data_IF_200920572512
#
_entry.id   IF_200920572512
#
_cell.length_a   1.000
_cell.length_b   1.000
_cell.length_c   1.000
_cell.angle_alpha   90.00
_cell.angle_beta   90.00
_cell.angle_gamma   90.00
#
_symmetry.space_group_name_H-M   'P 1'
#
loop_
_entity.id
_entity.type
_entity.pdbx_description
1 polymer ?
#
# COMPACT_ATOMS: atom_id res chain seq x y z
N UNK A 1 -20.31 7.48 22.56
CA UNK A 1 -19.18 6.21 22.17
C UNK A 1 -18.05 7.01 23.42
N UNK A 2 -17.44 6.32 24.25
CA UNK A 2 -16.17 6.67 25.04
C UNK A 2 -14.41 5.70 24.12
N UNK A 3 -13.45 6.49 23.54
CA UNK A 3 -12.79 5.99 22.97
C UNK A 3 -10.89 7.19 23.97
N UNK A 4 -10.66 5.88 23.83
CA UNK A 4 -9.40 6.23 24.70
C UNK A 4 -8.07 6.22 23.99
N UNK A 5 -7.66 7.47 23.95
CA UNK A 5 -6.78 7.61 22.87
C UNK A 5 -5.26 8.06 23.53
N UNK A 6 -3.90 7.73 23.27
CA UNK A 6 -2.73 7.77 23.45
C UNK A 6 -1.88 8.74 22.32
N UNK A 7 -1.53 10.03 23.14
CA UNK A 7 -0.50 10.62 22.52
C UNK A 7 0.25 11.40 22.95
N UNK A 8 2.00 10.91 22.15
CA UNK A 8 2.89 11.52 22.98
C UNK A 8 3.54 11.22 24.79
N UNK A 9 2.41 9.75 25.09
CA UNK A 9 2.50 9.67 26.41
C UNK A 9 1.73 10.20 27.33
N UNK A 10 0.57 11.23 26.26
CA UNK A 10 -0.74 11.38 27.03
C UNK A 10 -1.90 10.90 26.51
N UNK A 11 -2.45 10.55 27.87
CA UNK A 11 -3.55 9.89 27.69
C UNK A 11 -5.12 10.57 27.90
N UNK A 12 -6.09 10.77 26.27
CA UNK A 12 -7.39 11.63 26.91
C UNK A 12 -8.39 10.59 26.10
N UNK A 13 -9.51 10.67 27.01
CA UNK A 13 -10.89 10.47 26.55
C UNK A 13 -11.72 11.18 25.40
N UNK A 14 -11.99 11.04 24.11
CA UNK A 14 -12.90 11.49 23.90
C UNK A 14 -14.74 10.74 23.42
N UNK A 15 -15.66 11.68 24.13
CA UNK A 15 -16.86 11.21 23.53
C UNK A 15 -17.72 11.53 22.72
N UNK A 16 -17.54 10.03 21.62
CA UNK A 16 -18.94 10.85 20.54
C UNK A 16 -20.35 10.34 20.70
N UNK A 17 -20.92 11.25 19.71
CA UNK A 17 -22.52 11.14 20.57
C UNK A 17 -23.05 9.59 19.89
N UNK A 18 -22.67 8.95 19.20
CA UNK A 18 -22.93 8.02 18.60
C UNK A 18 -22.19 6.31 17.57
N UNK A 19 -22.68 5.69 17.90
CA UNK A 19 -22.17 4.31 17.16
C UNK A 19 -21.14 4.62 15.86
N UNK A 20 -22.77 5.13 14.95
CA UNK A 20 -22.49 5.51 13.59
C UNK A 20 -21.37 6.65 13.26
N UNK A 21 -20.60 6.91 14.04
CA UNK A 21 -19.55 7.91 14.50
C UNK A 21 -18.50 8.09 13.34
N UNK A 22 -18.37 8.57 12.33
CA UNK A 22 -16.97 8.66 11.71
C UNK A 22 -15.75 8.59 11.83
N UNK A 23 -14.84 8.51 10.81
CA UNK A 23 -13.16 8.53 11.67
C UNK A 23 -13.14 10.23 11.39
N UNK A 24 -13.84 10.87 10.58
CA UNK A 24 -13.64 12.37 10.53
C UNK A 24 -14.19 13.14 11.68
N UNK A 25 -15.01 12.41 12.35
CA UNK A 25 -15.41 13.60 13.52
C UNK A 25 -14.50 12.70 14.82
N UNK A 26 -14.16 11.92 14.78
CA UNK A 26 -13.25 11.48 15.73
C UNK A 26 -11.75 12.24 15.17
N UNK A 27 -11.19 12.18 14.18
CA UNK A 27 -9.98 13.23 13.75
C UNK A 27 -10.37 14.93 14.25
N UNK A 28 -11.64 15.15 14.27
CA UNK A 28 -12.19 16.72 14.35
C UNK A 28 -12.06 16.64 15.67
N UNK A 29 -12.67 15.42 16.53
CA UNK A 29 -12.73 15.58 18.31
C UNK A 29 -10.80 15.80 18.64
N UNK A 30 -10.03 15.08 18.08
CA UNK A 30 -9.00 14.94 18.29
C UNK A 30 -8.37 16.30 17.93
N UNK A 31 -8.30 16.64 16.79
CA UNK A 31 -7.42 18.04 16.18
C UNK A 31 -8.45 19.29 17.39
N UNK A 32 -9.12 19.20 17.92
CA UNK A 32 -9.63 20.28 18.63
C UNK A 32 -8.98 20.33 20.12
N UNK A 33 -8.57 18.89 21.10
CA UNK A 33 -8.28 18.42 22.00
C UNK A 33 -6.75 18.71 22.01
N UNK A 34 -6.00 18.72 20.84
CA UNK A 34 -4.57 18.45 20.69
C UNK A 34 -3.93 19.43 20.22
N UNK A 35 -4.49 20.22 19.10
CA UNK A 35 -4.18 21.05 18.42
C UNK A 35 -3.85 20.74 17.17
N UNK A 36 -3.68 19.46 16.67
CA UNK A 36 -2.87 18.52 15.79
C UNK A 36 -3.94 18.63 13.96
N UNK A 37 -3.23 19.54 13.40
CA UNK A 37 -4.75 19.50 12.01
C UNK A 37 -4.63 18.01 11.56
N UNK A 38 -6.19 17.82 11.42
CA UNK A 38 -6.47 17.15 10.53
C UNK A 38 -5.88 16.29 9.88
N UNK A 39 -5.20 16.65 9.05
CA UNK A 39 -3.77 16.28 7.46
C UNK A 39 -3.02 16.20 8.15
N UNK A 40 -2.23 16.37 9.44
CA UNK A 40 -1.20 15.98 10.15
C UNK A 40 -1.46 14.47 11.04
N UNK A 41 -2.08 14.11 11.26
CA UNK A 41 -3.12 13.29 12.29
C UNK A 41 -3.11 11.57 11.44
N UNK A 42 -2.56 10.42 12.06
CA UNK A 42 -3.06 9.44 11.58
C UNK A 42 -3.28 8.51 12.99
N UNK A 43 -4.29 7.78 12.79
CA UNK A 43 -5.00 7.28 14.05
C UNK A 43 -4.55 5.33 13.53
N UNK A 44 -4.07 4.68 14.73
CA UNK A 44 -4.00 3.89 14.92
C UNK A 44 -4.92 2.82 15.74
N UNK A 45 -5.62 1.82 15.46
CA UNK A 45 -6.49 1.05 16.76
C UNK A 45 -5.67 -0.30 17.26
N UNK A 46 -5.58 -0.43 18.15
CA UNK A 46 -4.89 -1.88 18.50
C UNK A 46 -6.16 -2.98 18.57
N UNK A 47 -5.46 -4.25 18.11
CA UNK A 47 -6.33 -4.81 17.28
C UNK A 47 -6.76 -6.02 18.71
N UNK A 48 -6.77 -6.03 19.78
CA UNK A 48 -6.82 -6.30 21.50
C UNK A 48 -8.38 -5.61 21.70
N UNK A 49 -9.34 -5.92 21.34
CA UNK A 49 -10.82 -5.55 22.12
C UNK A 49 -11.26 -6.88 22.98
N UNK A 50 -10.19 -6.76 24.12
CA UNK A 50 -10.61 -7.15 25.00
C UNK A 50 -11.55 -6.06 26.14
N UNK A 51 -13.02 -6.39 26.21
CA UNK A 51 -14.01 -6.08 26.95
C UNK A 51 -13.20 -5.77 28.31
N UNK A 52 -12.86 -4.66 29.03
CA UNK A 52 -12.50 -4.39 29.98
C UNK A 52 -13.68 -4.86 30.88
N UNK A 53 -13.66 -5.87 31.34
CA UNK A 53 -14.61 -6.45 32.50
C UNK A 53 -15.28 -5.13 33.43
N UNK A 54 -15.94 -4.22 32.83
CA UNK A 54 -16.33 -3.29 33.76
C UNK A 54 -16.62 -3.72 35.24
N UNK A 55 -16.35 -4.20 36.46
CA UNK A 55 -16.55 -4.26 37.38
C UNK A 55 -17.82 -4.09 38.17
N UNK A 56 -19.20 -4.23 38.03
CA UNK A 56 -20.16 -4.04 38.15
C UNK A 56 -20.90 -4.10 39.82
N UNK A 57 -20.29 -3.29 41.09
CA UNK A 57 -20.07 -3.32 41.96
C UNK A 57 -21.44 -2.14 42.45
N UNK A 58 -22.46 -2.93 42.00
CA UNK A 58 -23.69 -1.80 42.76
C UNK A 58 -25.17 -2.78 42.49
N UNK A 59 -25.29 -3.09 43.42
CA UNK A 59 -26.61 -4.15 43.87
C UNK A 59 -28.10 -3.70 43.00
N UNK A 60 -28.63 -4.85 42.11
CA UNK A 60 -30.00 -5.06 42.28
C UNK A 60 -30.82 -4.86 43.50
N UNK A 61 -31.67 -4.90 43.15
CA UNK A 61 -33.54 -5.38 44.03
C UNK A 61 -34.41 -4.85 42.63
N UNK A 62 -34.99 -6.80 42.73
CA UNK A 62 -36.12 -7.01 41.40
C UNK A 62 -37.43 -6.16 41.80
N UNK A 63 -38.16 -6.17 40.60
CA UNK A 63 -39.70 -6.67 41.11
C UNK A 63 -39.97 -7.13 39.23
N UNK A 64 -40.74 -8.02 39.53
CA UNK A 64 -41.36 -8.93 38.73
C UNK A 64 -42.90 -7.66 37.95
N UNK A 65 -43.74 -7.72 36.94
CA UNK A 65 -44.62 -9.26 36.45
C UNK A 65 -45.25 -8.87 35.41
N UNK A 66 -45.42 -9.72 34.55
CA UNK A 66 -46.95 -10.34 34.06
C UNK A 66 -46.70 -10.07 32.33
N UNK A 67 -47.71 -10.87 32.25
CA UNK A 67 -47.70 -11.55 30.76
C UNK A 67 -48.91 -11.23 29.55
N UNK A 68 -48.15 -11.45 28.10
CA UNK A 68 -49.18 -11.75 27.25
C UNK A 68 -50.23 -11.11 26.39
N UNK A 69 -50.59 -11.29 25.47
CA UNK A 69 -50.72 -11.72 24.04
C UNK A 69 -50.71 -11.31 22.56
N UNK A 70 -50.27 -12.54 21.67
CA UNK A 70 -50.18 -12.10 20.01
C UNK A 70 -51.63 -11.73 19.96
N UNK A 71 -52.04 -11.37 18.46
CA UNK A 71 -51.61 -11.76 17.39
C UNK A 71 -51.57 -11.27 16.08
N UNK A 72 -51.28 -11.96 14.38
CA UNK A 72 -51.61 -11.21 13.38
C UNK A 72 -50.71 -11.95 12.52
N UNK A 73 -51.82 -12.70 11.94
CA UNK A 73 -51.03 -13.18 10.74
C UNK A 73 -51.39 -12.44 9.31
N UNK A 74 -50.40 -12.50 8.22
CA UNK A 74 -50.73 -12.72 7.08
C UNK A 74 -49.92 -12.96 5.79
N UNK A 75 -50.19 -13.99 4.71
CA UNK A 75 -49.99 -14.93 3.77
C UNK A 75 -49.32 -14.10 2.11
N UNK A 76 -49.19 -15.28 1.80
CA UNK A 76 -49.08 -15.03 0.19
C UNK A 76 -47.63 -14.21 -0.39
N UNK A 77 -47.16 -14.47 -1.80
CA UNK A 77 -47.15 -16.05 -2.36
C UNK A 77 -46.24 -15.86 -2.80
N UNK A 78 -45.46 -17.00 -3.39
CA UNK A 78 -45.61 -17.74 -4.93
C UNK A 78 -44.58 -16.63 -6.01
N UNK A 79 -43.84 -16.92 -6.99
CA UNK A 79 -43.82 -18.55 -7.83
C UNK A 79 -42.80 -18.13 -8.69
N UNK A 80 -41.57 -18.76 -8.93
CA UNK A 80 -41.31 -18.90 -11.07
C UNK A 80 -40.38 -19.55 -11.25
N UNK A 81 -40.19 -20.73 -11.15
CA UNK A 81 -39.52 -21.80 -11.96
C UNK A 81 -38.52 -21.08 -13.01
N UNK A 82 -37.42 -21.38 -14.08
CA UNK A 82 -37.19 -21.68 -15.35
C UNK A 82 -35.99 -22.15 -15.51
N UNK A 83 -35.86 -23.25 -15.84
CA UNK A 83 -35.07 -24.47 -16.54
C UNK A 83 -34.62 -23.82 -17.80
N UNK A 84 -33.35 -24.09 -18.42
CA UNK A 84 -32.77 -23.09 -19.79
C UNK A 84 -31.68 -24.94 -19.95
N UNK A 85 -31.65 -25.54 -20.28
CA UNK A 85 -30.76 -26.58 -21.28
C UNK A 85 -31.11 -26.68 -22.28
N UNK A 86 -29.77 -25.97 -22.96
CA UNK A 86 -29.10 -26.53 -24.43
C UNK A 86 -27.93 -27.20 -24.41
N UNK A 87 -28.61 -28.05 -24.74
CA UNK A 87 -27.51 -29.51 -25.01
C UNK A 87 -27.51 -28.93 -26.83
N UNK A 88 -26.42 -29.16 -27.19
CA UNK A 88 -26.43 -29.69 -28.99
C UNK A 88 -24.75 -28.57 -29.30
N UNK A 89 -23.94 -28.79 -30.14
CA UNK A 89 -23.66 -30.41 -30.47
C UNK A 89 -22.10 -30.65 -31.29
N UNK A 90 -21.82 -32.04 -31.15
CA UNK A 90 -20.34 -32.19 -31.78
C UNK A 90 -20.85 -32.11 -33.64
N UNK A 91 -19.25 -31.51 -33.68
CA UNK A 91 -18.96 -31.71 -34.92
C UNK A 91 -17.36 -32.19 -35.12
N UNK A 92 -17.37 -33.27 -36.36
CA UNK A 92 -15.95 -33.90 -35.77
C UNK A 92 -14.72 -32.92 -36.73
N UNK A 93 -13.74 -32.82 -35.77
CA UNK A 93 -12.20 -32.21 -35.82
C UNK A 93 -11.79 -32.91 -37.30
N UNK A 94 -11.68 -31.93 -38.08
CA UNK A 94 -10.05 -31.82 -39.69
C UNK A 94 -9.10 -32.08 -38.62
N UNK A 95 -8.35 -33.17 -38.80
CA UNK A 95 -6.55 -33.40 -38.91
C UNK A 95 -6.26 -32.44 -39.78
N UNK A 96 -5.57 -31.44 -38.85
CA UNK A 96 -4.57 -30.30 -40.16
C UNK A 96 -2.75 -30.29 -39.11
N UNK A 97 -1.88 -30.75 -40.41
CA UNK A 97 -0.52 -31.34 -39.30
C UNK A 97 0.25 -30.41 -38.91
N UNK A 98 1.11 -30.95 -38.08
CA UNK A 98 1.80 -30.19 -37.04
C UNK A 98 2.51 -29.18 -37.25
N UNK A 99 2.85 -28.19 -36.50
CA UNK A 99 3.14 -27.03 -36.32
C UNK A 99 4.49 -27.06 -35.41
N UNK A 100 5.98 -26.84 -35.50
CA UNK A 100 6.79 -27.09 -34.92
C UNK A 100 6.88 -26.51 -33.44
N UNK A 101 7.12 -26.92 -31.80
CA UNK A 101 6.96 -26.39 -30.91
C UNK A 101 7.84 -25.06 -30.80
N UNK A 102 7.34 -23.87 -30.90
CA UNK A 102 8.20 -22.93 -29.88
C UNK A 102 8.21 -22.95 -28.69
N UNK A 103 9.05 -22.90 -27.89
CA UNK A 103 9.62 -23.06 -26.47
C UNK A 103 9.38 -22.16 -25.50
N UNK A 104 8.38 -22.11 -25.11
CA UNK A 104 7.93 -21.74 -23.39
C UNK A 104 8.96 -20.67 -22.98
N UNK A 105 8.53 -19.38 -21.72
CA UNK A 105 8.94 -18.55 -21.67
C UNK A 105 9.49 -18.95 -20.29
N UNK A 106 10.38 -19.60 -19.65
CA UNK A 106 11.26 -20.03 -18.38
C UNK A 106 11.13 -18.73 -17.37
N UNK A 107 11.67 -17.26 -18.27
CA UNK A 107 11.85 -15.92 -17.65
C UNK A 107 11.20 -15.69 -17.23
N UNK A 108 9.71 -15.78 -16.90
CA UNK A 108 8.79 -15.18 -16.31
C UNK A 108 8.70 -16.24 -14.93
N UNK A 109 9.33 -17.14 -14.34
CA UNK A 109 8.91 -17.94 -13.05
C UNK A 109 9.97 -16.93 -12.52
N UNK A 110 11.02 -17.09 -12.86
CA UNK A 110 12.70 -16.56 -12.64
C UNK A 110 12.07 -15.40 -11.98
N UNK A 111 11.64 -14.28 -12.66
CA UNK A 111 11.03 -13.10 -11.69
C UNK A 111 9.96 -12.98 -10.72
N UNK A 112 8.87 -14.01 -11.36
CA UNK A 112 7.85 -14.22 -9.87
C UNK A 112 8.38 -14.72 -8.43
N UNK A 113 9.75 -15.59 -8.32
CA UNK A 113 10.02 -16.28 -7.27
C UNK A 113 11.39 -14.79 -6.40
N UNK A 114 11.93 -14.37 -7.44
CA UNK A 114 12.58 -13.15 -6.91
C UNK A 114 12.07 -12.10 -6.54
N UNK A 115 10.75 -11.88 -6.82
CA UNK A 115 9.95 -11.02 -5.91
C UNK A 115 9.12 -12.11 -4.67
N UNK A 116 8.81 -13.28 -4.71
CA UNK A 116 8.34 -13.76 -3.35
C UNK A 116 9.46 -13.56 -2.19
N UNK A 117 10.71 -13.67 -3.01
CA UNK A 117 11.92 -13.66 -2.12
C UNK A 117 12.17 -11.65 -1.35
N UNK A 118 11.69 -10.63 -2.18
CA UNK A 118 12.41 -9.92 -2.15
C UNK A 118 11.01 -9.23 -0.84
N UNK A 119 9.43 -9.19 -0.74
CA UNK A 119 8.67 -9.49 -0.19
C UNK A 119 8.34 -9.64 1.09
N UNK A 120 9.70 -11.14 1.43
CA UNK A 120 9.11 -11.75 2.67
C UNK A 120 10.23 -10.81 3.67
N UNK A 121 11.38 -10.33 2.62
CA UNK A 121 12.54 -9.77 3.75
C UNK A 121 12.09 -8.18 4.61
N UNK A 122 11.00 -7.38 3.48
CA UNK A 122 10.47 -6.05 3.98
C UNK A 122 9.86 -6.84 5.04
N UNK A 123 9.42 -7.55 5.75
CA UNK A 123 8.89 -8.49 6.83
C UNK A 123 9.36 -8.46 8.23
N UNK A 124 11.07 -8.95 7.40
CA UNK A 124 12.19 -9.36 8.69
C UNK A 124 12.62 -8.21 9.15
N UNK A 125 12.70 -7.28 8.65
CA UNK A 125 13.72 -5.57 9.35
C UNK A 125 12.87 -5.12 10.78
N UNK A 126 10.99 -5.48 10.80
CA UNK A 126 10.61 -4.80 11.42
C UNK A 126 10.96 -5.84 12.83
N UNK A 127 11.65 -7.08 12.76
CA UNK A 127 11.83 -8.12 14.06
C UNK A 127 12.84 -7.57 14.32
N UNK A 128 13.76 -7.22 14.51
CA UNK A 128 15.24 -6.87 14.68
C UNK A 128 15.54 -5.80 15.83
N UNK A 129 14.39 -4.84 16.23
CA UNK A 129 14.61 -4.28 17.03
C UNK A 129 13.87 -4.03 18.33
N UNK A 130 13.87 -5.17 18.89
CA UNK A 130 12.88 -5.33 19.60
C UNK A 130 12.90 -6.96 20.52
N UNK A 131 14.07 -6.78 21.76
CA UNK A 131 13.93 -7.72 23.08
C UNK A 131 14.31 -9.11 22.54
N UNK A 132 15.50 -9.55 23.36
CA UNK A 132 15.84 -10.74 22.91
C UNK A 132 14.81 -12.26 23.92
N UNK A 133 14.97 -12.85 23.13
CA UNK A 133 13.87 -14.38 24.10
C UNK A 133 14.83 -15.43 23.90
N UNK A 134 15.47 -15.84 25.09
CA UNK A 134 15.72 -16.82 25.53
C UNK A 134 15.38 -18.48 25.19
N UNK A 135 16.19 -19.73 25.19
CA UNK A 135 15.24 -20.52 24.24
C UNK A 135 14.66 -21.54 26.00
N UNK A 136 13.97 -22.09 25.35
CA UNK A 136 12.71 -22.53 26.95
C UNK A 136 12.81 -24.10 26.32
N UNK A 137 12.64 -24.71 27.39
CA UNK A 137 12.44 -26.26 26.75
C UNK A 137 11.15 -26.59 27.04
N UNK A 138 11.21 -28.26 26.04
CA UNK A 138 9.70 -28.61 25.45
C UNK A 138 9.61 -29.55 26.91
N UNK A 139 8.05 -29.28 27.45
CA UNK A 139 7.29 -30.25 27.89
C UNK A 139 5.75 -30.52 27.71
N UNK A 140 5.77 -31.65 26.65
CA UNK A 140 4.11 -31.81 26.80
C UNK A 140 3.56 -31.99 27.94
N UNK A 141 2.47 -32.10 28.27
CA UNK A 141 0.78 -32.35 28.39
C UNK A 141 -0.61 -31.58 27.99
N UNK A 142 -1.25 -32.91 27.46
CA UNK A 142 -2.88 -32.89 27.25
C UNK A 142 -3.31 -32.94 28.27
N UNK A 143 -4.46 -32.04 28.26
CA UNK A 143 -5.40 -31.52 29.44
C UNK A 143 -6.26 -30.60 28.94
N UNK A 144 -7.92 -30.65 29.58
CA UNK A 144 -9.30 -29.87 28.41
C UNK A 144 -8.99 -28.46 28.56
N UNK A 145 -9.53 -28.62 27.05
CA UNK A 145 -10.49 -27.05 27.04
C UNK A 145 -10.68 -25.88 28.10
N UNK A 146 -9.44 -24.97 27.93
CA UNK A 146 -9.86 -23.87 28.41
C UNK A 146 -10.65 -22.84 26.93
N UNK A 147 -11.05 -21.75 27.47
CA UNK A 147 -11.46 -20.88 26.96
C UNK A 147 -9.95 -20.00 26.01
N UNK A 148 -10.26 -19.51 25.31
CA UNK A 148 -9.33 -18.94 24.47
C UNK A 148 -9.15 -17.54 24.73
N UNK A 149 -8.02 -17.71 25.50
CA UNK A 149 -7.35 -16.01 25.76
C UNK A 149 -6.97 -15.35 24.80
N UNK A 150 -7.62 -14.35 24.18
CA UNK A 150 -7.09 -13.84 23.37
C UNK A 150 -5.85 -13.16 23.56
N UNK A 151 -4.51 -14.17 22.97
CA UNK A 151 -3.28 -13.62 22.91
C UNK A 151 -3.42 -12.08 22.16
N UNK A 152 -3.35 -11.08 22.89
CA UNK A 152 -3.34 -9.58 22.59
C UNK A 152 -2.19 -9.27 21.65
N UNK A 153 -1.96 -9.76 20.42
CA UNK A 153 -0.96 -9.72 19.76
C UNK A 153 -1.61 -7.99 19.15
N UNK A 154 -0.10 -7.51 19.21
CA UNK A 154 -0.21 -6.12 20.03
C UNK A 154 0.13 -5.48 18.13
N UNK A 155 -1.18 -5.77 17.62
CA UNK A 155 -1.42 -5.32 15.89
C UNK A 155 -2.31 -4.07 16.03
N UNK A 156 -1.35 -3.11 15.55
CA UNK A 156 -1.89 -1.93 14.91
C UNK A 156 -2.67 -1.66 13.81
N UNK A 157 -3.74 -1.38 13.65
CA UNK A 157 -4.32 -1.15 12.64
C UNK A 157 -4.58 0.04 12.24
N UNK A 158 -4.36 0.80 11.04
CA UNK A 158 -4.15 2.12 10.73
C UNK A 158 -5.29 2.33 9.99
N UNK A 159 -5.65 3.67 10.17
CA UNK A 159 -7.35 4.22 10.12
C UNK A 159 -6.73 4.75 8.75
N UNK A 160 -7.83 4.86 7.54
CA UNK A 160 -7.22 5.51 6.24
C UNK A 160 -8.52 6.65 6.04
N UNK A 161 -9.76 6.19 5.54
CA UNK A 161 -10.67 6.58 5.30
C UNK A 161 -11.70 7.47 6.04
N UNK A 162 -11.91 8.78 5.99
CA UNK A 162 -12.03 9.84 7.21
C UNK A 162 -14.12 9.56 6.74
N UNK A 163 -14.28 9.44 5.88
CA UNK A 163 -15.83 9.13 5.36
C UNK A 163 -16.10 7.43 6.02
N UNK A 164 -15.33 6.68 6.38
CA UNK A 164 -15.82 5.39 6.45
C UNK A 164 -16.39 4.87 8.27
N UNK A 165 -17.49 4.83 8.87
CA UNK A 165 -17.91 5.00 9.54
C UNK A 165 -16.78 4.33 11.24
N UNK A 166 -17.00 4.39 12.05
CA UNK A 166 -15.89 3.41 13.40
C UNK A 166 -16.30 2.32 13.56
N UNK A 167 -17.25 1.59 13.52
CA UNK A 167 -17.73 0.18 13.62
C UNK A 167 -16.89 -0.47 12.36
N UNK A 168 -16.77 0.14 10.77
CA UNK A 168 -16.25 -0.78 10.09
C UNK A 168 -14.21 -1.62 10.32
N UNK A 169 -13.88 -0.48 11.31
CA UNK A 169 -12.85 -0.53 11.70
C UNK A 169 -12.99 -1.67 13.24
N UNK A 170 -13.50 -1.99 13.52
CA UNK A 170 -14.05 -2.61 14.96
C UNK A 170 -14.03 -1.80 15.87
N UNK A 171 -13.77 -0.20 15.64
CA UNK A 171 -13.84 0.72 17.28
C UNK A 171 -15.51 0.82 17.59
N UNK A 172 -15.36 0.15 18.85
CA UNK A 172 -16.38 0.19 19.75
C UNK A 172 -15.82 0.99 20.94
N UNK A 173 -16.94 1.21 22.05
CA UNK A 173 -17.29 1.28 23.24
C UNK A 173 -15.96 1.17 23.87
N UNK A 174 -14.94 2.09 24.49
CA UNK A 174 -13.78 1.88 25.55
C UNK A 174 -12.51 1.38 24.65
N UNK A 175 -12.57 1.17 23.41
CA UNK A 175 -11.28 1.34 22.34
C UNK A 175 -10.76 1.89 22.69
N UNK A 176 -8.82 1.63 22.26
CA UNK A 176 -8.09 1.90 22.62
C UNK A 176 -6.98 2.70 21.15
N UNK A 177 -7.27 3.78 21.08
CA UNK A 177 -6.88 4.55 19.69
C UNK A 177 -5.34 5.04 20.07
N UNK A 178 -4.27 5.11 19.22
CA UNK A 178 -3.23 5.50 19.29
C UNK A 178 -3.18 6.62 18.46
N UNK A 179 -2.89 7.85 18.69
CA UNK A 179 -2.53 9.03 17.67
C UNK A 179 -1.07 9.23 17.70
N UNK A 180 -0.90 9.33 15.91
CA UNK A 180 0.61 10.30 15.66
C UNK A 180 0.29 11.61 14.51
N UNK A 181 0.95 11.94 15.62
CA UNK A 181 1.14 14.09 14.48
C UNK A 181 2.00 14.75 15.31
N UNK A 182 1.99 15.62 14.23
CA UNK A 182 3.05 16.36 15.00
C UNK A 182 2.47 18.14 14.94
N UNK A 183 2.34 18.34 16.15
CA UNK A 183 2.35 19.85 16.20
C UNK A 183 2.94 20.32 15.21
N UNK A 184 2.35 20.97 14.20
CA UNK A 184 3.18 22.06 13.20
C UNK A 184 3.03 23.35 14.04
N UNK A 185 3.90 23.64 14.27
CA UNK A 185 3.94 25.29 14.64
C UNK A 185 3.21 26.21 14.31
N UNK A 186 2.29 26.73 14.89
CA UNK A 186 1.47 27.39 14.18
C UNK A 186 2.58 28.86 13.18
N UNK A 187 1.89 28.75 11.78
CA UNK A 187 3.01 30.03 11.06
C UNK A 187 3.19 31.22 11.71
N UNK A 188 3.74 31.72 12.36
CA UNK A 188 4.03 33.19 13.00
C UNK A 188 3.18 34.24 12.41
N UNK A 189 2.66 34.63 13.52
CA UNK A 189 2.02 35.86 13.38
C UNK A 189 2.50 36.85 11.64
N UNK A 190 1.89 37.01 10.36
CA UNK A 190 2.45 37.87 9.69
C UNK A 190 3.10 39.61 10.67
N UNK A 191 3.99 39.35 10.58
CA UNK A 191 4.87 40.76 10.86
C UNK A 191 4.04 41.81 10.51
N UNK A 192 3.86 42.89 11.15
CA UNK A 192 2.77 43.69 10.67
C UNK A 192 3.65 44.80 9.87
N UNK A 193 2.75 45.30 8.16
CA UNK A 193 3.18 45.37 7.19
C UNK A 193 4.37 46.50 7.40
N UNK A 194 5.87 46.26 7.49
CA UNK A 194 6.78 47.06 6.95
C UNK A 194 6.70 47.38 5.56
N UNK A 195 7.05 48.85 5.35
CA UNK A 195 6.24 49.27 3.97
C UNK A 195 7.56 49.90 3.67
N UNK A 196 8.28 48.84 2.89
CA UNK A 196 9.24 48.62 2.07
C UNK A 196 9.60 47.90 1.26
N UNK A 197 9.59 47.90 -0.50
CA UNK A 197 9.89 47.34 -1.52
C UNK A 197 11.58 46.29 -1.64
N UNK A 198 11.37 45.22 -1.34
CA UNK A 198 12.81 44.46 -2.09
C UNK A 198 11.89 43.13 -2.51
N UNK A 199 12.49 42.66 -3.57
CA UNK A 199 12.09 41.70 -4.07
C UNK A 199 11.74 40.59 -3.61
N UNK A 200 10.77 39.87 -3.73
CA UNK A 200 10.03 38.06 -3.22
C UNK A 200 10.93 37.23 -3.85
N UNK A 201 11.97 36.54 -3.13
CA UNK A 201 13.09 35.50 -2.81
C UNK A 201 12.02 34.55 -2.23
N UNK A 202 11.93 33.70 -3.31
CA UNK A 202 10.68 32.68 -2.86
C UNK A 202 11.57 31.96 -2.44
N UNK A 203 10.85 31.33 -1.02
CA UNK A 203 11.53 31.05 0.30
C UNK A 203 11.06 29.60 -0.28
N UNK A 204 12.70 28.89 -0.60
CA UNK A 204 12.62 27.61 -1.27
C UNK A 204 12.59 26.64 0.18
N UNK A 205 11.17 25.94 0.28
CA UNK A 205 10.61 25.38 1.38
C UNK A 205 12.50 24.34 1.64
N UNK A 206 12.53 24.34 3.07
CA UNK A 206 13.56 23.64 3.86
C UNK A 206 14.13 22.25 2.95
N UNK A 207 14.90 21.83 2.40
CA UNK A 207 14.73 20.56 1.89
C UNK A 207 15.12 19.36 3.01
N UNK A 208 14.53 18.62 3.05
CA UNK A 208 14.66 17.33 3.93
C UNK A 208 15.51 17.33 4.28
N UNK A 209 16.09 17.63 5.22
CA UNK A 209 17.76 17.38 5.78
C UNK A 209 18.64 15.90 5.44
N UNK A 210 17.61 14.87 5.86
CA UNK A 210 17.61 13.08 6.19
C UNK A 210 17.30 12.69 4.65
N UNK A 211 18.58 11.83 3.83
CA UNK A 211 18.04 11.42 2.84
C UNK A 211 17.60 10.20 2.36
N UNK A 212 17.48 9.44 3.79
CA UNK A 212 16.61 8.46 3.94
C UNK A 212 15.18 8.84 3.80
N UNK A 213 14.83 10.20 4.34
CA UNK A 213 13.34 10.70 4.40
C UNK A 213 12.90 10.97 2.87
N UNK A 214 13.76 11.33 2.41
CA UNK A 214 14.27 11.94 0.86
C UNK A 214 13.67 10.32 0.22
N UNK A 215 14.33 9.38 0.37
CA UNK A 215 14.23 8.20 -0.79
C UNK A 215 12.99 7.41 -0.11
N UNK A 216 12.72 6.97 0.87
CA UNK A 216 11.50 7.15 1.05
C UNK A 216 9.98 7.48 0.80
N UNK A 217 10.06 8.97 0.60
CA UNK A 217 9.46 10.19 0.06
C UNK A 217 9.11 9.89 -1.53
N UNK A 218 10.52 9.62 -2.20
CA UNK A 218 10.42 9.80 -3.49
C UNK A 218 9.04 8.01 -3.85
N UNK A 219 9.84 7.22 -3.55
CA UNK A 219 9.62 5.92 -3.83
C UNK A 219 8.01 6.05 -3.43
N UNK A 220 7.63 6.46 -2.48
CA UNK A 220 6.60 6.16 -1.87
C UNK A 220 5.17 6.77 -3.15
N UNK A 221 5.74 8.10 -3.69
CA UNK A 221 5.45 9.10 -4.72
C UNK A 221 5.46 7.37 -6.02
N UNK A 222 6.29 7.17 -6.32
CA UNK A 222 6.47 5.85 -7.16
C UNK A 222 5.45 4.75 -6.93
N UNK A 223 5.09 4.00 -5.95
CA UNK A 223 3.99 3.25 -5.61
C UNK A 223 2.95 3.71 -5.44
N UNK A 224 2.42 5.05 -5.23
CA UNK A 224 1.30 5.44 -4.95
C UNK A 224 1.14 6.09 -6.29
N UNK A 225 1.33 6.60 -7.10
CA UNK A 225 0.99 7.64 -8.53
C UNK A 225 1.32 6.57 -10.19
N UNK A 226 2.97 6.15 -9.99
CA UNK A 226 2.94 5.31 -11.44
C UNK A 226 2.82 3.81 -11.19
N UNK A 227 3.16 3.01 -9.96
CA UNK A 227 2.62 2.15 -10.27
C UNK A 227 1.64 1.16 -10.52
N UNK A 228 -0.35 2.17 -10.39
CA UNK A 228 -1.68 1.87 -10.31
C UNK A 228 -1.73 2.06 -12.13
N UNK A 229 -0.54 2.84 -12.22
CA UNK A 229 -0.61 3.63 -13.99
C UNK A 229 0.37 2.40 -15.21
N UNK A 230 1.44 1.77 -14.44
CA UNK A 230 2.30 1.25 -15.36
C UNK A 230 1.22 -0.63 -15.02
N UNK A 231 0.61 -1.03 -14.14
CA UNK A 231 -0.38 -2.14 -13.96
C UNK A 231 -1.45 -1.77 -14.99
N UNK A 232 -1.87 -1.07 -14.73
CA UNK A 232 -3.28 -0.83 -15.65
C UNK A 232 -2.89 -0.93 -17.65
N UNK A 233 -1.77 -0.26 -17.49
CA UNK A 233 -0.76 -0.19 -19.25
C UNK A 233 -0.54 -1.65 -19.50
N UNK A 234 -0.47 -2.61 -18.63
CA UNK A 234 0.18 -3.79 -18.61
C UNK A 234 -1.20 -4.73 -18.71
N UNK A 235 -2.13 -4.70 -17.89
CA UNK A 235 -3.39 -4.85 -18.65
C UNK A 235 -3.91 -4.86 -19.74
N UNK A 236 -4.05 -3.58 -19.85
CA UNK A 236 -4.74 -3.17 -21.38
C UNK A 236 -3.62 -3.90 -21.85
N UNK A 237 -2.31 -3.76 -21.90
CA UNK A 237 -1.25 -4.37 -23.31
C UNK A 237 -1.73 -6.16 -23.14
N UNK A 238 -2.30 -7.13 -22.37
CA UNK A 238 -2.76 -8.15 -22.95
C UNK A 238 -4.18 -8.53 -22.88
N UNK A 239 -5.00 -7.04 -23.40
CA UNK A 239 -6.33 -7.14 -24.01
C UNK A 239 -6.14 -7.35 -25.37
N UNK A 240 -7.02 -8.73 -25.60
CA UNK A 240 -7.04 -9.37 -27.16
C UNK A 240 -7.59 -8.14 -27.74
N UNK A 241 -6.79 -7.04 -29.32
CA UNK A 241 -7.16 -6.06 -29.97
C UNK A 241 -6.59 -5.03 -29.37
N UNK A 242 -5.45 -4.88 -28.20
CA UNK A 242 -4.75 -3.82 -27.80
C UNK A 242 -3.70 -3.73 -28.80
N UNK A 243 -4.17 -2.62 -29.45
CA UNK A 243 -3.67 -1.28 -30.67
C UNK A 243 -2.78 -0.40 -30.20
N UNK A 244 -1.88 -0.18 -31.08
CA UNK A 244 -0.86 1.21 -30.95
C UNK A 244 -1.80 2.06 -31.50
N UNK A 245 -3.06 1.89 -32.11
CA UNK A 245 -3.28 2.98 -32.61
C UNK A 245 -4.63 3.73 -31.53
N UNK A 246 -4.44 3.01 -30.42
CA UNK A 246 -4.89 4.00 -29.47
C UNK A 246 -4.49 4.49 -28.79
N UNK A 247 -3.76 5.93 -28.99
CA UNK A 247 -3.34 7.57 -28.70
C UNK A 247 -3.31 7.76 -27.19
N UNK A 248 -4.57 7.41 -26.35
CA UNK A 248 -4.64 7.99 -25.64
C UNK A 248 -3.84 6.84 -24.10
N UNK A 249 -3.75 5.68 -24.15
CA UNK A 249 -3.06 4.55 -23.90
C UNK A 249 -1.77 4.99 -24.06
N UNK A 250 -0.83 4.73 -25.07
CA UNK A 250 0.35 5.23 -25.77
C UNK A 250 0.37 6.55 -25.02
N UNK A 251 -0.01 7.93 -25.58
CA UNK A 251 0.60 8.94 -24.72
C UNK A 251 0.60 8.38 -22.84
N UNK A 252 -0.49 7.97 -21.95
CA UNK A 252 0.06 7.62 -20.52
C UNK A 252 0.76 6.87 -20.39
N UNK A 253 1.47 6.26 -21.33
CA UNK A 253 2.57 5.12 -21.14
C UNK A 253 3.97 6.08 -21.78
N UNK A 254 3.58 6.95 -22.60
CA UNK A 254 4.85 7.65 -22.57
C UNK A 254 5.66 8.23 -21.29
N UNK A 255 4.01 9.47 -21.29
CA UNK A 255 4.07 10.40 -19.57
C UNK A 255 4.76 9.41 -19.12
N UNK A 256 4.24 8.14 -18.26
CA UNK A 256 4.43 7.04 -17.28
C UNK A 256 6.15 7.30 -17.34
N UNK A 257 6.53 7.02 -18.85
CA UNK A 257 8.09 6.56 -18.78
C UNK A 257 8.70 7.63 -18.14
N UNK A 258 8.41 9.06 -18.68
CA UNK A 258 9.34 10.35 -18.57
C UNK A 258 9.20 10.25 -16.88
N UNK A 259 8.04 10.25 -16.42
CA UNK A 259 8.14 10.96 -15.13
C UNK A 259 8.91 9.75 -13.96
N UNK A 260 8.87 8.13 -14.62
CA UNK A 260 9.72 7.25 -13.87
C UNK A 260 11.25 7.12 -14.13
N UNK A 261 11.81 7.99 -15.42
CA UNK A 261 13.34 8.11 -15.73
C UNK A 261 13.40 9.38 -14.83
N UNK A 262 12.63 10.62 -14.75
CA UNK A 262 13.00 12.17 -13.65
C UNK A 262 13.00 11.52 -12.67
N UNK A 263 12.48 9.97 -11.88
CA UNK A 263 11.90 9.86 -10.38
C UNK A 263 13.56 9.24 -10.22
N UNK A 264 14.53 8.08 -11.00
CA UNK A 264 16.15 8.13 -11.40
C UNK A 264 16.65 8.86 -11.22
N UNK A 265 16.26 10.21 -11.99
CA UNK A 265 17.73 11.18 -11.93
C UNK A 265 17.53 11.69 -10.38
N UNK A 266 15.81 12.04 -9.78
CA UNK A 266 15.79 12.45 -8.43
C UNK A 266 16.53 11.26 -7.54
N UNK A 267 16.94 10.06 -7.78
CA UNK A 267 17.28 9.32 -6.72
C UNK A 267 18.52 9.76 -6.48
N UNK A 268 18.96 9.65 -7.64
CA UNK A 268 21.07 9.64 -7.90
C UNK A 268 21.50 10.77 -7.22
N UNK A 269 20.72 12.01 -7.53
CA UNK A 269 20.71 13.65 -6.84
C UNK A 269 20.44 13.42 -5.46
N UNK A 270 20.36 12.36 -4.99
CA UNK A 270 20.02 12.03 -3.40
C UNK A 270 21.29 11.94 -3.25
N UNK A 271 22.32 12.88 -2.66
CA UNK A 271 23.39 13.11 -1.87
C UNK A 271 23.70 11.91 -0.57
N UNK A 272 24.12 10.87 -0.48
CA UNK A 272 24.16 9.57 0.49
C UNK A 272 25.80 10.23 0.99
N UNK A 273 26.05 10.57 1.96
CA UNK A 273 27.40 10.74 2.73
C UNK A 273 27.53 9.32 2.13
N UNK A 274 29.22 9.31 1.46
CA UNK A 274 30.09 7.88 1.23
C UNK A 274 30.68 8.08 2.84
N UNK A 275 29.95 6.68 3.76
CA UNK A 275 29.82 6.45 4.74
C UNK A 275 31.86 5.97 4.49
N UNK A 276 32.50 6.89 5.11
CA UNK A 276 34.50 6.40 4.99
C UNK A 276 34.16 4.87 5.00
N UNK A 277 34.36 3.80 4.04
CA UNK A 277 34.53 2.69 3.98
C UNK A 277 36.13 2.67 4.65
N UNK A 278 36.45 2.68 5.95
CA UNK A 278 37.65 2.59 6.34
C UNK A 278 38.47 1.21 6.30
N UNK A 279 37.97 0.25 5.00
CA UNK A 279 38.99 -0.77 5.59
C UNK A 279 40.54 -0.63 4.70
N UNK A 280 40.53 0.46 4.51
CA UNK A 280 42.25 1.43 4.16
C UNK A 280 42.94 1.95 5.14
N UNK A 281 42.17 2.38 6.54
CA UNK A 281 42.84 3.31 7.57
C UNK A 281 43.74 1.71 8.29
N UNK A 282 43.44 0.53 8.52
CA UNK A 282 44.36 -0.70 9.37
C UNK A 282 45.18 -0.92 8.99
N UNK A 283 46.14 -0.38 8.27
CA UNK A 283 47.73 -0.33 7.65
C UNK A 283 48.80 0.57 8.92
N UNK A 284 48.17 1.42 9.15
CA UNK A 284 48.90 2.12 10.50
C UNK A 284 48.51 3.10 11.09
N UNK A 285 48.69 3.05 11.92
CA UNK A 285 48.50 3.60 13.90
C UNK A 285 48.93 2.99 14.69
N UNK A 286 49.97 3.12 15.60
CA UNK A 286 50.28 2.45 16.36
C UNK A 286 50.32 3.56 17.59
N UNK A 287 49.73 3.02 18.86
CA UNK A 287 49.60 3.75 19.92
C UNK A 287 48.93 5.35 19.90
N UNK A 288 48.10 5.74 20.64
CA UNK A 288 47.44 6.60 21.70
C UNK A 288 46.87 7.63 21.44
N UNK A 289 45.20 7.69 21.71
CA UNK A 289 44.89 8.87 21.91
C UNK A 289 43.16 8.46 22.47
N UNK A 290 43.01 8.40 23.33
CA UNK A 290 41.05 7.98 23.53
C UNK A 290 40.80 9.49 23.64
N UNK A 291 40.17 9.95 22.32
CA UNK A 291 38.68 10.72 22.43
C UNK A 291 37.82 10.46 21.20
N UNK A 292 36.50 10.22 21.94
CA UNK A 292 35.55 10.36 21.42
C UNK A 292 34.51 9.55 20.84
N UNK A 293 33.15 8.84 21.20
CA UNK A 293 32.78 8.49 20.93
C UNK A 293 31.38 8.15 20.36
N UNK A 294 31.47 9.58 19.50
CA UNK A 294 29.95 9.95 19.16
C UNK A 294 30.20 9.79 17.65
N UNK A 295 30.81 9.22 17.14
CA UNK A 295 30.56 9.30 15.28
C UNK A 295 30.24 7.75 14.79
N UNK A 296 29.84 6.73 15.99
CA UNK A 296 29.17 5.60 15.23
C UNK A 296 27.90 5.69 14.42
N UNK A 297 26.99 6.56 14.82
CA UNK A 297 25.84 6.68 14.70
C UNK A 297 25.55 7.42 13.79
N UNK A 298 26.13 8.07 12.71
CA UNK A 298 25.92 9.00 11.29
C UNK A 298 26.17 7.81 10.10
N UNK A 299 27.10 7.25 10.54
CA UNK A 299 27.21 5.67 9.90
C UNK A 299 26.92 4.93 9.47
N UNK A 300 26.10 4.62 10.51
CA UNK A 300 24.53 3.54 10.58
C UNK A 300 23.71 4.06 9.31
N UNK A 301 23.23 5.27 9.35
CA UNK A 301 22.34 6.06 8.79
C UNK A 301 22.68 6.11 6.89
N UNK A 302 24.11 6.61 7.13
CA UNK A 302 24.40 6.53 5.10
C UNK A 302 24.24 5.19 4.72
N UNK A 303 24.85 4.39 5.28
CA UNK A 303 24.91 2.68 4.94
C UNK A 303 23.05 2.21 4.79
N UNK A 304 21.88 2.68 5.77
CA UNK A 304 20.90 2.19 5.48
C UNK A 304 20.26 2.68 4.38
N UNK A 305 20.62 4.45 4.22
CA UNK A 305 20.30 5.34 2.86
C UNK A 305 20.66 4.80 1.78
N UNK A 306 22.15 4.03 1.28
CA UNK A 306 22.69 3.41 0.32
C UNK A 306 21.51 2.42 -0.12
N UNK A 307 21.51 1.94 0.89
CA UNK A 307 20.69 0.03 0.70
C UNK A 307 19.46 0.53 0.23
N UNK A 308 18.54 1.86 0.79
CA UNK A 308 17.29 1.93 0.31
C UNK A 308 17.44 2.73 -0.73
N UNK A 309 18.22 3.12 -1.63
CA UNK A 309 18.51 3.98 -2.63
C UNK A 309 18.30 2.94 -3.52
N UNK A 310 19.63 1.50 -3.09
CA UNK A 310 19.32 0.90 -4.42
C UNK A 310 18.17 0.09 -4.46
N UNK A 311 17.46 -0.38 -3.71
CA UNK A 311 15.96 -0.91 -3.71
C UNK A 311 14.90 -0.06 -4.63
N UNK A 312 15.16 1.18 -4.35
CA UNK A 312 14.38 2.57 -4.98
C UNK A 312 14.41 2.10 -6.85
N UNK A 313 15.64 2.61 -6.59
CA UNK A 313 16.58 2.66 -8.18
C UNK A 313 16.03 0.74 -8.98
N UNK A 314 16.44 -0.09 -8.13
CA UNK A 314 15.95 -1.57 -8.54
C UNK A 314 14.33 -1.87 -8.99
N UNK A 315 13.44 -0.65 -8.39
CA UNK A 315 11.64 -0.98 -8.34
C UNK A 315 11.88 -0.71 -9.08
N UNK A 316 12.28 1.03 -9.22
CA UNK A 316 11.88 1.98 -10.44
C UNK A 316 12.27 1.20 -12.41
N UNK A 317 13.70 0.99 -11.87
CA UNK A 317 13.73 0.04 -13.13
C UNK A 317 13.26 -0.96 -13.67
N UNK A 318 12.28 -1.60 -12.61
CA UNK A 318 11.16 -3.35 -12.46
C UNK A 318 9.96 -2.51 -13.29
N UNK A 319 10.01 -1.30 -12.93
CA UNK A 319 8.80 -0.37 -14.11
C UNK A 319 8.90 -0.27 -15.00
N UNK A 320 9.65 0.14 -15.38
CA UNK A 320 10.49 1.09 -16.83
C UNK A 320 10.24 -0.49 -17.60
N UNK A 321 10.96 -1.81 -16.83
CA UNK A 321 11.02 -3.28 -18.00
C UNK A 321 9.19 -3.40 -18.12
N UNK A 322 9.26 -3.52 -17.58
CA UNK A 322 7.47 -3.82 -17.75
C UNK A 322 6.38 -3.05 -18.37
N UNK A 323 6.78 -1.83 -18.79
CA UNK A 323 6.34 -1.31 -19.27
C UNK A 323 6.57 -1.31 -20.81
N UNK A 324 8.03 -1.33 -21.21
CA UNK A 324 8.75 -1.74 -22.12
C UNK A 324 7.75 -2.87 -22.77
N UNK A 325 7.96 -3.71 -21.93
CA UNK A 325 7.33 -5.31 -22.59
C UNK A 325 5.77 -5.00 -22.79
N UNK A 326 5.27 -4.34 -22.06
CA UNK A 326 4.29 -4.58 -22.28
C UNK A 326 3.59 -3.96 -23.87
N UNK A 327 4.53 -2.39 -23.53
CA UNK A 327 4.88 -1.94 -25.20
C UNK A 327 5.19 -2.52 -26.67
N UNK A 328 5.62 -3.91 -26.20
CA UNK A 328 6.55 -4.88 -27.29
C UNK A 328 5.07 -5.83 -27.45
N UNK A 329 4.55 -5.71 -26.38
CA UNK A 329 3.33 -6.67 -26.34
C UNK A 329 2.24 -6.03 -27.64
N UNK A 330 1.77 -4.78 -27.78
CA UNK A 330 1.07 -4.00 -28.26
C UNK A 330 1.67 -3.75 -29.59
N UNK A 331 2.64 -3.41 -29.81
CA UNK A 331 3.33 -3.41 -31.43
C UNK A 331 3.30 -4.45 -31.84
N UNK A 332 3.54 -5.71 -31.33
CA UNK A 332 3.03 -7.34 -32.22
C UNK A 332 1.87 -7.64 -32.21
N UNK A 333 1.16 -7.44 -31.33
CA UNK A 333 0.12 -7.27 -31.49
C UNK A 333 -0.74 -6.39 -32.87
N UNK A 334 -0.68 -5.08 -33.06
CA UNK A 334 -0.86 -4.88 -33.75
C UNK A 334 -0.55 -4.77 -35.59
N UNK A 335 1.00 -5.47 -35.16
CA UNK A 335 1.33 -6.37 -36.77
C UNK A 335 0.55 -7.26 -36.77
N UNK A 336 0.71 -8.32 -36.40
CA UNK A 336 -0.39 -9.12 -36.26
C UNK A 336 -1.67 -9.24 -36.68
N UNK A 337 -2.53 -8.25 -36.01
CA UNK A 337 -3.28 -7.85 -36.77
C UNK A 337 -3.57 -7.09 -38.04
N UNK A 338 -2.74 -6.37 -38.56
CA UNK A 338 -2.41 -5.77 -39.87
C UNK A 338 -1.91 -6.72 -41.00
N UNK A 339 -1.15 -8.19 -40.90
CA UNK A 339 -0.74 -9.23 -41.38
C UNK A 339 -1.67 -10.47 -41.25
N UNK A 340 -3.07 -9.77 -40.57
CA UNK A 340 -3.92 -11.01 -40.96
C UNK A 340 -5.27 -10.36 -41.88
N UNK A 341 -5.44 -8.72 -41.83
CA UNK A 341 -5.88 -8.13 -42.83
C UNK A 341 -5.42 -8.39 -44.20
N UNK A 342 -3.90 -7.89 -44.34
CA UNK A 342 -3.67 -8.64 -45.68
C UNK A 342 -3.71 -10.11 -46.25
N UNK A 343 -3.57 -11.08 -45.65
CA UNK A 343 -4.38 -12.37 -45.69
C UNK A 343 -5.50 -12.01 -46.05
N UNK A 344 -6.22 -11.80 -45.19
CA UNK A 344 -8.01 -11.36 -45.82
C UNK A 344 -7.93 -10.97 -47.24
N UNK A 345 -7.46 -9.84 -47.42
CA UNK A 345 -7.57 -9.06 -48.57
C UNK A 345 -6.85 -10.04 -49.79
N UNK A 346 -5.77 -10.76 -49.82
CA UNK A 346 -5.34 -11.61 -50.45
C UNK A 346 -5.97 -12.75 -51.21
N UNK A 347 -6.88 -13.42 -49.47
CA UNK A 347 -7.54 -14.56 -50.34
C UNK A 347 -8.98 -14.34 -50.72
N UNK A 348 -9.30 -12.78 -50.94
CA UNK A 348 -10.80 -12.67 -51.90
C UNK A 348 -10.18 -11.76 -53.13
N UNK A 349 -9.76 -12.68 -54.16
CA UNK A 349 -9.43 -11.90 -55.54
C UNK A 349 -10.27 -11.42 -55.99
N UNK A 350 -10.84 -10.07 -55.61
CA UNK A 350 -11.94 -9.54 -56.90
C UNK A 350 -12.44 -10.45 -57.81
N UNK A 351 -13.41 -11.42 -57.57
CA UNK A 351 -14.39 -11.60 -58.57
C UNK A 351 -14.75 -10.75 -59.75
N UNK A 352 -13.71 -10.10 -60.34
CA UNK A 352 -13.80 -9.18 -60.98
C UNK A 352 -15.00 -9.90 -62.32
N UNK A 353 -15.89 -10.18 -62.24
CA UNK A 353 -16.57 -9.25 -63.16
C UNK A 353 -16.17 -9.65 -64.90
N UNK A 354 -16.60 -11.00 -65.22
CA UNK A 354 -16.39 -11.57 -66.42
C UNK A 354 -18.01 -11.51 -67.38
N UNK A 355 -18.19 -9.89 -67.58
CA UNK A 355 -19.44 -9.57 -68.45
C UNK A 355 -18.86 -8.71 -69.30
N UNK A 356 -18.44 -9.78 -70.86
CA UNK A 356 -18.37 -9.13 -72.33
C UNK A 356 -19.25 -10.29 -72.78
#
# INVERSE_FOLDING_TARGET
MRLHISWQGQHFDVQLPDAYATLAQLMDACSRSTGVPITAMKLLRSGGNAPMLSNPSTASPARATAASPLPGAHANAQTGSRTGSHRGGGGPSRRSPAAPSSPAPERSRFVQDMWQSATSWLSTTAAELGVGSGPRPSSAGAGPAANPVPTGDGSWTIMRDPGRPLADYDVGDGCRIMMIGSVQPAPAPPAAPARAAAASTAVVPPEPTNPLIRINQILARVQREYEPKVRAFVAWSQTPGASTADAAMMGTQRHTNEMLERTLEQLDAVAVPAGGGGRDAMAGAGAGASAEASDGADAVGSTAARIKRKEAVQFTQSLLSRLDAARGRAVAATEAAQQAQQANASAHPRSGNRRG
#
